data_IF_939802414637
#
_entry.id   IF_939802414637
#
_cell.length_a   1.000
_cell.length_b   1.000
_cell.length_c   1.000
_cell.angle_alpha   90.00
_cell.angle_beta   90.00
_cell.angle_gamma   90.00
#
_symmetry.space_group_name_H-M   'P 1'
#
loop_
_entity.id
_entity.type
_entity.pdbx_description
1 polymer ?
#
# COMPACT_ATOMS: atom_id res chain seq x y z
N UNK A 1 -11.20 -10.98 -3.84
CA UNK A 1 -12.12 -11.48 -3.05
C UNK A 1 -13.10 -10.52 -2.42
N UNK A 2 -14.27 -10.91 -2.08
CA UNK A 2 -15.43 -10.34 -1.49
C UNK A 2 -15.56 -10.79 -0.57
N UNK A 3 -15.51 -9.78 0.66
CA UNK A 3 -15.69 -10.00 1.93
C UNK A 3 -16.43 -9.17 2.73
N UNK A 4 -17.64 -9.82 2.42
CA UNK A 4 -18.91 -8.84 3.12
C UNK A 4 -18.92 -8.25 4.65
N UNK A 5 -17.96 -9.70 5.48
CA UNK A 5 -18.11 -9.14 7.07
C UNK A 5 -17.45 -8.09 7.85
N UNK A 6 -16.34 -7.57 6.61
CA UNK A 6 -15.54 -6.07 7.08
C UNK A 6 -16.63 -5.06 6.78
N UNK A 7 -17.84 -5.41 6.37
CA UNK A 7 -18.98 -4.30 6.01
C UNK A 7 -19.35 -3.52 7.73
N UNK A 8 -19.47 -4.96 8.88
CA UNK A 8 -19.66 -5.08 10.08
C UNK A 8 -18.67 -4.53 11.23
N UNK A 9 -17.55 -4.12 10.98
CA UNK A 9 -16.28 -4.09 11.56
C UNK A 9 -16.30 -2.22 11.28
N UNK A 10 -16.14 -1.53 12.65
CA UNK A 10 -15.73 -0.14 11.94
C UNK A 10 -15.08 0.29 11.61
N UNK A 11 -13.82 -0.36 11.85
CA UNK A 11 -12.38 -0.78 11.72
C UNK A 11 -12.06 -0.44 10.12
N UNK A 12 -13.15 -0.84 9.53
CA UNK A 12 -13.02 -0.64 7.53
C UNK A 12 -13.16 0.88 7.36
N UNK A 13 -14.29 1.24 7.82
CA UNK A 13 -14.64 2.48 8.03
C UNK A 13 -13.45 3.85 8.20
N UNK A 14 -13.21 3.38 9.20
CA UNK A 14 -11.83 4.37 9.51
C UNK A 14 -10.55 4.07 8.81
N UNK A 15 -10.07 2.47 8.19
CA UNK A 15 -8.90 2.41 7.49
C UNK A 15 -9.38 3.22 6.19
N UNK A 16 -10.67 2.98 5.29
CA UNK A 16 -11.20 3.41 4.49
C UNK A 16 -10.64 5.10 4.34
N UNK A 17 -11.53 5.90 5.27
CA UNK A 17 -11.70 6.81 5.51
C UNK A 17 -9.57 8.02 5.93
N UNK A 18 -9.41 6.81 6.68
CA UNK A 18 -7.54 7.34 6.19
C UNK A 18 -7.19 7.27 5.26
N UNK A 19 -7.16 6.44 4.37
CA UNK A 19 -6.84 6.37 2.93
C UNK A 19 -7.42 7.00 1.88
N UNK A 20 -8.62 7.18 2.26
CA UNK A 20 -8.88 8.97 1.23
C UNK A 20 -8.06 9.73 1.57
N UNK A 21 -8.51 10.12 2.79
CA UNK A 21 -7.62 11.29 3.96
C UNK A 21 -6.12 11.43 3.17
N UNK A 22 -5.48 10.41 3.14
CA UNK A 22 -4.01 10.35 2.72
C UNK A 22 -3.47 10.99 1.24
N UNK A 23 -5.24 10.06 0.25
CA UNK A 23 -4.98 10.34 -1.29
C UNK A 23 -5.07 11.58 -1.64
N UNK A 24 -5.79 12.45 -0.95
CA UNK A 24 -6.69 13.72 -1.39
C UNK A 24 -6.62 15.12 -0.64
N UNK A 25 -6.46 14.06 0.83
CA UNK A 25 -6.66 15.08 2.05
C UNK A 25 -7.81 15.13 2.71
N UNK A 26 -8.11 15.16 3.69
CA UNK A 26 -9.97 15.24 4.47
C UNK A 26 -10.31 16.71 4.36
N UNK A 27 -9.65 17.63 4.12
CA UNK A 27 -10.55 19.09 4.03
C UNK A 27 -10.82 18.80 2.36
N UNK A 28 -10.52 18.59 1.62
CA UNK A 28 -10.62 18.26 -0.07
C UNK A 28 -11.66 17.09 -0.73
N UNK A 29 -12.00 16.31 0.10
CA UNK A 29 -12.68 15.50 -0.17
C UNK A 29 -13.82 15.39 0.80
N UNK A 30 -13.96 16.27 1.87
CA UNK A 30 -15.02 16.76 2.68
C UNK A 30 -15.65 18.06 1.84
N UNK A 31 -14.68 19.13 1.60
CA UNK A 31 -15.45 20.20 0.41
C UNK A 31 -16.01 19.30 -0.29
N UNK A 32 -15.50 18.58 -1.32
CA UNK A 32 -15.75 17.87 -2.49
C UNK A 32 -17.17 17.05 -2.31
N UNK A 33 -17.68 16.42 -1.54
CA UNK A 33 -18.87 16.06 -0.67
C UNK A 33 -19.73 17.40 -0.12
N UNK A 34 -19.37 18.24 -0.28
CA UNK A 34 -20.17 19.91 0.01
C UNK A 34 -20.44 20.21 -1.53
N UNK A 35 -19.25 20.18 -2.73
CA UNK A 35 -19.97 20.66 -3.86
C UNK A 35 -20.80 20.29 -4.60
N UNK A 36 -20.67 18.88 -4.00
CA UNK A 36 -21.93 17.98 -4.97
C UNK A 36 -23.10 18.79 -4.63
N UNK A 37 -23.66 18.70 -3.27
CA UNK A 37 -24.77 19.78 -2.98
C UNK A 37 -24.85 21.17 -3.40
N UNK A 38 -23.91 21.40 -3.93
CA UNK A 38 -23.84 23.13 -4.05
C UNK A 38 -24.05 23.11 -5.87
N UNK A 39 -23.43 21.83 -6.63
CA UNK A 39 -23.67 21.76 -7.84
C UNK A 39 -25.07 22.15 -8.50
N UNK A 40 -25.47 22.71 -9.91
CA UNK A 40 -26.63 22.83 -10.55
C UNK A 40 -27.17 21.09 -10.49
N UNK A 41 -28.53 21.30 -10.13
CA UNK A 41 -29.38 20.32 -9.65
C UNK A 41 -29.66 19.51 -11.23
N UNK A 42 -29.64 20.18 -11.91
CA UNK A 42 -30.17 19.39 -13.44
C UNK A 42 -28.93 18.76 -14.44
N UNK A 43 -27.88 19.16 -14.05
CA UNK A 43 -26.54 18.68 -14.78
C UNK A 43 -25.70 18.15 -14.41
N UNK A 44 -25.46 18.83 -13.13
CA UNK A 44 -23.74 18.52 -12.55
C UNK A 44 -24.05 17.42 -11.36
N UNK A 45 -24.73 17.84 -10.36
CA UNK A 45 -25.15 16.99 -9.32
C UNK A 45 -25.43 15.26 -9.60
N UNK A 46 -26.10 15.40 -10.93
CA UNK A 46 -26.42 13.86 -10.81
C UNK A 46 -25.20 13.13 -11.55
N UNK A 47 -24.35 13.40 -12.46
CA UNK A 47 -22.43 13.16 -12.50
C UNK A 47 -22.00 12.94 -10.96
N UNK A 48 -21.53 14.40 -10.50
CA UNK A 48 -21.07 13.72 -9.40
C UNK A 48 -21.40 12.51 -8.12
N UNK A 49 -23.05 12.69 -7.81
CA UNK A 49 -23.63 11.88 -7.47
C UNK A 49 -23.09 10.56 -7.93
N UNK A 50 -23.62 10.09 -9.37
CA UNK A 50 -22.73 9.06 -9.75
C UNK A 50 -21.67 8.90 -9.95
N UNK A 51 -20.36 9.43 -9.73
CA UNK A 51 -18.92 9.38 -9.60
C UNK A 51 -19.05 8.61 -8.18
N UNK A 52 -19.40 9.46 -6.72
CA UNK A 52 -19.51 9.24 -5.95
C UNK A 52 -19.77 7.53 -5.06
N UNK A 53 -21.18 7.24 -6.05
CA UNK A 53 -21.94 6.27 -5.68
C UNK A 53 -20.88 5.03 -6.32
N UNK A 54 -20.74 5.04 -7.30
CA UNK A 54 -19.96 4.27 -8.39
C UNK A 54 -18.17 3.84 -7.19
N UNK A 55 -17.50 5.18 -6.73
CA UNK A 55 -16.50 4.88 -5.84
C UNK A 55 -16.96 4.18 -4.68
N UNK A 56 -17.89 4.53 -3.62
CA UNK A 56 -18.62 3.62 -2.71
C UNK A 56 -18.83 2.41 -3.24
N UNK A 57 -19.67 2.26 -4.34
CA UNK A 57 -19.80 0.84 -4.74
C UNK A 57 -18.70 0.26 -5.04
N UNK A 58 -17.85 0.48 -5.89
CA UNK A 58 -16.48 0.09 -5.71
C UNK A 58 -15.67 -0.34 -4.23
N UNK A 59 -15.72 0.51 -3.64
CA UNK A 59 -15.07 -0.13 -2.00
C UNK A 59 -15.78 -0.96 -1.23
N UNK A 60 -17.07 -0.86 -1.37
CA UNK A 60 -18.21 -1.89 -1.19
C UNK A 60 -17.88 -3.31 -1.33
N UNK A 61 -17.42 -3.76 -2.67
CA UNK A 61 -17.19 -4.50 -3.65
C UNK A 61 -15.89 -5.00 -3.33
N UNK A 62 -14.55 -4.25 -3.10
CA UNK A 62 -13.39 -4.59 -2.61
C UNK A 62 -12.70 -4.34 -1.26
N UNK A 63 -14.00 -4.89 -0.69
CA UNK A 63 -13.61 -4.43 1.29
C UNK A 63 -12.19 -4.26 1.54
N UNK A 64 -11.43 -5.51 1.69
CA UNK A 64 -10.05 -5.85 2.35
C UNK A 64 -8.87 -4.97 1.46
N UNK A 65 -8.78 -4.85 0.02
CA UNK A 65 -8.33 -4.11 -0.61
C UNK A 65 -8.21 -2.34 -0.46
N UNK A 66 -9.30 -2.19 -0.60
CA UNK A 66 -9.85 -0.73 0.18
C UNK A 66 -9.16 -0.02 1.32
N UNK A 67 -8.80 -1.37 2.10
CA UNK A 67 -8.51 -0.69 3.44
C UNK A 67 -6.85 -0.75 3.75
N UNK A 68 -6.16 -1.88 2.52
CA UNK A 68 -4.79 -2.11 2.36
C UNK A 68 -3.84 -1.64 1.82
N UNK A 69 -4.55 -0.96 0.24
CA UNK A 69 -3.73 -0.38 -1.09
C UNK A 69 -4.36 1.27 -1.04
N UNK A 70 -3.52 1.81 -0.89
CA UNK A 70 -3.80 3.42 -1.43
C UNK A 70 -3.60 3.63 -2.61
N UNK A 71 -3.29 2.86 -3.67
CA UNK A 71 -3.44 2.72 -5.20
C UNK A 71 -4.96 2.77 -5.56
N UNK A 72 -6.03 2.16 -4.81
CA UNK A 72 -6.80 1.97 -5.04
C UNK A 72 -7.89 3.10 -4.86
N UNK A 73 -7.33 3.95 -3.94
CA UNK A 73 -8.17 5.14 -3.74
C UNK A 73 -7.74 6.06 -5.09
N UNK A 74 -7.07 6.22 -6.13
CA UNK A 74 -6.96 7.29 -7.22
C UNK A 74 -8.05 7.35 -7.78
N UNK A 75 -8.99 6.59 -8.24
CA UNK A 75 -10.55 7.22 -8.43
C UNK A 75 -11.07 8.12 -7.65
N UNK A 76 -10.93 8.41 -6.92
CA UNK A 76 -11.06 9.28 -5.82
C UNK A 76 -10.44 11.10 -6.31
N UNK A 77 -9.14 11.01 -6.71
CA UNK A 77 -8.61 12.43 -6.93
C UNK A 77 -9.37 13.20 -8.42
N UNK A 78 -9.98 12.43 -9.28
CA UNK A 78 -10.77 13.23 -10.25
C UNK A 78 -11.80 13.37 -9.92
N UNK A 79 -12.55 12.51 -9.07
CA UNK A 79 -13.81 12.91 -8.51
C UNK A 79 -13.98 13.93 -7.58
N UNK A 80 -13.12 13.76 -6.45
CA UNK A 80 -12.86 14.86 -5.25
C UNK A 80 -12.45 16.21 -5.92
N UNK A 81 -11.25 16.52 -7.43
CA UNK A 81 -11.03 17.55 -8.02
C UNK A 81 -12.33 18.01 -8.95
N UNK A 82 -13.49 17.47 -9.48
CA UNK A 82 -14.95 18.20 -10.06
C UNK A 82 -15.61 18.57 -9.24
N UNK A 83 -15.63 17.50 -8.00
CA UNK A 83 -16.94 17.56 -6.51
C UNK A 83 -16.43 19.27 -6.16
N UNK A 84 -14.88 19.42 -6.30
CA UNK A 84 -14.59 20.78 -5.36
C UNK A 84 -15.15 22.24 -6.75
N UNK A 85 -15.09 21.57 -7.66
CA UNK A 85 -15.35 23.00 -8.66
C UNK A 85 -17.25 23.61 -8.55
N UNK A 86 -17.99 23.36 -7.90
CA UNK A 86 -19.34 23.98 -7.83
C UNK A 86 -18.80 24.58 -6.02
N UNK A 87 -18.22 24.22 -5.22
CA UNK A 87 -17.90 24.92 -3.69
C UNK A 87 -16.63 25.83 -3.96
N UNK A 88 -15.39 25.99 -4.46
CA UNK A 88 -15.16 26.93 -4.92
C UNK A 88 -15.90 28.23 -5.77
N UNK A 89 -16.39 27.73 -6.66
CA UNK A 89 -17.04 28.54 -7.21
C UNK A 89 -17.88 29.75 -6.67
N UNK A 90 -18.88 29.17 -5.14
CA UNK A 90 -19.29 29.47 -4.26
C UNK A 90 -18.32 30.59 -3.50
N UNK A 91 -17.37 29.92 -3.14
CA UNK A 91 -16.10 30.24 -2.57
C UNK A 91 -15.91 31.63 -3.33
N UNK A 92 -15.76 31.66 -4.50
CA UNK A 92 -14.84 32.91 -5.26
C UNK A 92 -15.61 34.27 -5.07
N UNK A 93 -16.93 33.55 -6.04
CA UNK A 93 -18.54 34.43 -5.76
C UNK A 93 -18.81 35.48 -4.75
N UNK A 94 -18.33 34.58 -3.37
CA UNK A 94 -18.35 35.42 -2.29
C UNK A 94 -17.39 36.36 -1.79
N UNK A 95 -16.29 35.83 -2.14
CA UNK A 95 -14.46 36.65 -1.84
C UNK A 95 -14.30 37.26 -2.79
N UNK A 96 -14.81 37.61 -4.17
CA UNK A 96 -13.91 38.28 -4.83
C UNK A 96 -14.82 39.50 -6.06
N UNK A 97 -16.24 38.60 -6.17
CA UNK A 97 -17.54 39.06 -7.03
C UNK A 97 -18.27 39.90 -5.95
N UNK A 98 -18.54 39.74 -4.76
CA UNK A 98 -19.48 40.30 -3.90
C UNK A 98 -18.77 41.22 -2.64
N UNK A 99 -17.97 42.02 -3.17
CA UNK A 99 -17.23 43.48 -2.46
C UNK A 99 -16.65 42.90 -0.73
N UNK A 100 -16.01 41.63 -1.05
CA UNK A 100 -15.65 41.10 0.30
C UNK A 100 -14.41 42.17 0.70
N UNK A 101 -14.24 43.12 1.62
CA UNK A 101 -12.98 43.58 1.82
C UNK A 101 -11.80 42.87 1.34
N UNK A 102 -10.47 43.86 1.29
CA UNK A 102 -9.14 43.13 0.87
C UNK A 102 -8.51 42.01 1.88
N UNK A 103 -8.65 42.15 3.41
CA UNK A 103 -7.97 41.66 4.15
C UNK A 103 -9.06 39.66 4.08
N UNK A 104 -10.19 39.81 4.27
CA UNK A 104 -10.65 38.26 4.17
C UNK A 104 -10.64 37.41 2.51
N UNK A 105 -9.69 38.81 1.52
CA UNK A 105 -9.38 37.83 0.14
C UNK A 105 -7.75 37.50 0.51
N UNK A 106 -7.11 38.16 1.11
CA UNK A 106 -5.43 37.70 1.63
C UNK A 106 -5.84 36.83 2.65
N UNK A 107 -6.65 36.69 3.53
CA UNK A 107 -6.59 35.64 4.14
C UNK A 107 -6.66 34.30 3.67
N UNK A 108 -7.96 34.43 2.31
CA UNK A 108 -8.00 33.15 1.54
C UNK A 108 -7.22 32.96 1.06
N UNK A 109 -6.42 33.35 -0.05
CA UNK A 109 -5.33 33.32 -0.19
C UNK A 109 -3.99 32.90 0.16
N UNK A 110 -4.02 33.51 1.32
CA UNK A 110 -2.94 32.52 2.40
C UNK A 110 -3.31 31.26 2.77
N UNK A 111 -4.81 31.16 3.22
CA UNK A 111 -5.05 29.80 3.74
C UNK A 111 -4.50 29.16 2.31
N UNK A 112 -4.63 28.99 1.22
CA UNK A 112 -4.37 28.13 0.02
C UNK A 112 -3.20 27.63 -0.06
N UNK A 113 -1.96 29.11 -0.21
CA UNK A 113 -0.85 28.94 -0.07
C UNK A 113 -0.46 27.74 0.87
N UNK A 114 -1.27 28.47 1.90
CA UNK A 114 -0.38 27.49 3.30
C UNK A 114 -0.54 26.15 3.44
N UNK A 115 -2.02 25.76 2.89
CA UNK A 115 -2.56 24.61 2.37
C UNK A 115 -1.60 23.78 1.79
N UNK A 116 -1.30 24.18 0.40
CA UNK A 116 -0.57 24.20 -0.80
C UNK A 116 1.01 23.87 -0.89
N UNK A 117 1.45 24.52 0.61
CA UNK A 117 3.03 24.66 1.02
C UNK A 117 2.99 23.43 1.97
N UNK A 118 1.79 23.08 2.70
CA UNK A 118 2.13 21.90 3.90
C UNK A 118 2.09 20.64 3.01
N UNK A 119 0.78 20.64 2.08
CA UNK A 119 0.84 19.37 1.27
C UNK A 119 2.04 19.29 0.47
N UNK A 120 2.92 19.78 -0.41
CA UNK A 120 4.20 20.26 -1.15
C UNK A 120 5.73 19.52 0.00
N UNK A 121 5.31 19.71 0.81
CA UNK A 121 6.28 19.75 2.54
C UNK A 121 5.99 18.15 2.39
N UNK A 122 5.32 17.70 2.83
CA UNK A 122 4.75 16.37 3.63
C UNK A 122 4.93 15.37 2.25
N UNK A 123 4.48 15.62 0.45
CA UNK A 123 5.55 15.11 -0.58
C UNK A 123 6.45 14.94 -0.75
N UNK A 124 7.53 16.43 -0.77
CA UNK A 124 8.98 16.18 -0.80
C UNK A 124 9.34 15.22 0.71
N UNK A 125 8.80 15.23 1.64
CA UNK A 125 8.79 14.48 2.54
C UNK A 125 9.15 12.83 2.25
N UNK A 126 8.02 12.31 1.67
CA UNK A 126 7.71 11.46 1.54
C UNK A 126 8.59 10.64 0.47
N UNK A 127 8.90 11.29 -0.43
CA UNK A 127 9.72 11.19 -1.82
C UNK A 127 11.49 11.18 -1.29
N UNK A 128 11.78 11.32 -0.53
CA UNK A 128 13.28 11.74 0.07
C UNK A 128 13.28 10.68 1.28
N UNK A 129 12.34 10.52 1.76
CA UNK A 129 12.43 9.44 2.42
C UNK A 129 12.70 7.71 1.98
N UNK A 130 12.43 7.97 0.22
CA UNK A 130 12.89 6.95 0.00
C UNK A 130 14.00 6.74 -1.43
N UNK A 131 15.25 6.12 -0.46
CA UNK A 131 16.54 6.22 -0.58
C UNK A 131 16.75 4.94 -1.66
N UNK A 132 16.59 4.56 -2.50
CA UNK A 132 16.94 3.32 -3.54
C UNK A 132 18.54 3.57 -4.28
N UNK A 133 19.21 4.49 -3.72
CA UNK A 133 20.45 4.42 -4.26
C UNK A 133 21.47 2.84 -3.96
N UNK A 134 20.97 2.15 -2.83
CA UNK A 134 21.77 1.36 -2.49
C UNK A 134 21.04 0.28 -3.05
N UNK A 135 19.74 0.54 -4.09
CA UNK A 135 18.91 -1.08 -4.14
C UNK A 135 19.50 -1.51 -5.02
N UNK A 136 20.05 -1.20 -6.09
CA UNK A 136 20.70 -1.82 -6.96
C UNK A 136 21.84 -3.07 -6.77
N UNK A 137 23.26 -2.60 -6.18
CA UNK A 137 24.33 -3.33 -5.50
C UNK A 137 23.92 -4.11 -5.14
N UNK A 138 22.70 -3.68 -3.74
CA UNK A 138 22.53 -4.33 -2.69
C UNK A 138 21.53 -6.43 -3.46
N UNK A 139 20.94 -6.19 -4.35
CA UNK A 139 20.25 -7.16 -5.03
C UNK A 139 21.28 -8.41 -5.95
N UNK A 140 22.16 -7.06 -6.74
CA UNK A 140 23.37 -7.74 -7.42
C UNK A 140 24.43 -8.16 -6.28
N UNK A 141 24.58 -8.09 -5.33
CA UNK A 141 25.09 -8.93 -4.30
C UNK A 141 24.76 -9.78 -3.80
N UNK A 142 23.72 -10.38 -3.80
CA UNK A 142 22.40 -11.31 -3.01
C UNK A 142 22.48 -12.15 -4.55
N UNK A 143 22.86 -11.87 -5.41
CA UNK A 143 22.85 -11.99 -7.10
C UNK A 143 23.62 -13.40 -7.51
N UNK A 144 24.92 -12.40 -6.81
CA UNK A 144 26.45 -13.26 -7.49
C UNK A 144 26.37 -14.50 -5.98
N UNK A 145 26.00 -14.20 -4.71
CA UNK A 145 26.33 -15.22 -3.71
C UNK A 145 25.45 -16.27 -4.29
N UNK A 146 24.13 -16.19 -4.65
CA UNK A 146 23.26 -17.26 -5.08
C UNK A 146 24.01 -17.70 -6.32
N UNK A 147 24.73 -17.11 -7.14
CA UNK A 147 25.33 -17.91 -8.97
C UNK A 147 24.41 -17.93 -9.45
N UNK A 148 23.60 -16.63 -9.60
CA UNK A 148 22.07 -16.65 -10.48
C UNK A 148 21.09 -17.57 -11.62
N UNK A 149 21.43 -18.95 -10.84
CA UNK A 149 20.82 -19.90 -11.40
C UNK A 149 20.39 -20.93 -10.38
N UNK A 150 21.02 -20.42 -8.64
CA UNK A 150 19.96 -21.20 -7.60
C UNK A 150 18.65 -21.22 -7.56
N UNK A 151 18.27 -22.53 -7.31
CA UNK A 151 16.20 -22.58 -7.37
C UNK A 151 16.01 -21.64 -5.67
N UNK A 152 15.72 -21.15 -5.70
CA UNK A 152 15.61 -20.00 -4.39
C UNK A 152 13.79 -19.70 -4.02
N UNK A 153 13.50 -20.03 -3.06
CA UNK A 153 12.45 -19.49 -2.36
C UNK A 153 12.73 -18.13 -1.07
N UNK A 154 12.27 -17.31 -1.12
CA UNK A 154 11.99 -16.42 -0.74
C UNK A 154 11.34 -15.45 0.19
N UNK A 155 11.26 -14.65 1.30
CA UNK A 155 10.72 -13.81 1.88
C UNK A 155 11.34 -12.54 1.64
N UNK A 156 11.16 -12.02 0.39
CA UNK A 156 11.19 -10.69 -0.18
C UNK A 156 10.34 -9.36 -0.53
N UNK A 157 11.27 -8.37 -0.63
CA UNK A 157 10.08 -6.83 -1.33
C UNK A 157 9.80 -7.43 -2.60
N UNK A 158 8.65 -7.10 -2.75
CA UNK A 158 7.85 -7.35 -4.36
C UNK A 158 7.93 -8.61 -4.59
N UNK A 159 7.54 -9.65 -4.14
CA UNK A 159 8.00 -11.20 -4.04
C UNK A 159 9.07 -11.58 -4.87
N UNK A 160 10.02 -10.90 -4.68
CA UNK A 160 11.33 -11.22 -5.52
C UNK A 160 11.92 -10.81 -6.83
N UNK A 161 10.99 -9.52 -7.44
CA UNK A 161 10.92 -9.11 -8.30
C UNK A 161 12.41 -8.53 -9.00
N UNK A 162 12.98 -7.58 -7.43
CA UNK A 162 13.63 -6.90 -7.16
C UNK A 162 15.29 -7.62 -7.67
N UNK A 163 14.76 -8.64 -6.66
CA UNK A 163 16.46 -9.91 -7.06
C UNK A 163 16.33 -10.25 -8.51
N UNK A 164 15.14 -10.72 -9.20
CA UNK A 164 14.92 -10.66 -10.44
C UNK A 164 15.82 -9.82 -11.31
N UNK A 165 15.33 -8.44 -11.20
CA UNK A 165 15.32 -7.44 -11.65
C UNK A 165 16.69 -6.99 -11.55
N UNK A 166 17.53 -6.90 -10.46
CA UNK A 166 18.98 -5.94 -10.38
C UNK A 166 19.99 -7.14 -9.77
N UNK A 167 19.47 -7.76 -9.56
CA UNK A 167 19.92 -9.43 -8.70
C UNK A 167 20.47 -10.63 -10.25
N UNK A 168 19.44 -10.65 -11.05
CA UNK A 168 19.51 -11.56 -12.13
C UNK A 168 19.46 -12.89 -11.58
N UNK A 169 18.72 -13.19 -10.58
CA UNK A 169 17.94 -13.88 -9.61
C UNK A 169 16.92 -14.02 -9.86
N UNK A 170 16.01 -15.39 -10.50
CA UNK A 170 14.99 -16.08 -9.71
C UNK A 170 14.64 -16.31 -8.36
N UNK A 171 13.72 -15.98 -7.78
CA UNK A 171 13.15 -16.39 -6.78
C UNK A 171 11.78 -16.87 -6.90
N UNK A 172 11.05 -17.99 -6.20
CA UNK A 172 9.50 -18.40 -5.86
C UNK A 172 9.37 -17.39 -4.21
N UNK A 173 7.86 -16.88 -4.79
CA UNK A 173 7.92 -15.82 -3.07
C UNK A 173 7.14 -17.09 -2.24
N UNK A 174 7.65 -16.81 -0.84
CA UNK A 174 7.05 -17.19 0.26
C UNK A 174 6.08 -15.93 0.21
N UNK A 175 5.22 -16.72 1.77
CA UNK A 175 3.38 -16.08 1.46
C UNK A 175 4.53 -14.51 2.78
N UNK A 176 3.70 -13.42 2.68
CA UNK A 176 3.68 -12.47 3.32
C UNK A 176 2.41 -12.89 4.52
N UNK A 177 2.56 -11.84 5.68
CA UNK A 177 1.22 -12.00 6.83
C UNK A 177 0.13 -11.71 5.94
N UNK A 178 -0.08 -10.61 5.01
CA UNK A 178 -1.13 -10.60 4.66
C UNK A 178 -1.64 -11.26 3.98
N UNK A 179 -0.95 -12.61 3.09
CA UNK A 179 -1.49 -13.28 1.97
C UNK A 179 -2.05 -14.52 3.19
N UNK A 180 -1.12 -14.80 4.15
CA UNK A 180 -1.93 -15.58 5.39
C UNK A 180 -3.06 -15.41 5.75
N UNK A 181 -3.42 -13.86 6.07
CA UNK A 181 -4.75 -13.60 6.67
C UNK A 181 -5.82 -13.46 5.72
N UNK A 182 -5.81 -13.01 4.26
CA UNK A 182 -6.45 -13.50 3.44
C UNK A 182 -6.88 -14.63 3.21
N UNK A 183 -6.25 -15.61 3.10
CA UNK A 183 -6.42 -17.21 2.99
C UNK A 183 -7.47 -17.56 4.10
N UNK A 184 -7.29 -17.00 5.48
CA UNK A 184 -7.96 -17.14 6.65
C UNK A 184 -9.16 -16.53 6.80
N UNK A 185 -9.39 -15.37 6.36
CA UNK A 185 -10.40 -14.64 5.87
C UNK A 185 -11.47 -15.37 4.95
N UNK A 186 -10.87 -15.92 4.09
CA UNK A 186 -11.41 -16.86 2.94
C UNK A 186 -12.04 -18.44 3.29
N UNK A 187 -11.53 -18.63 4.68
CA UNK A 187 -12.11 -20.09 5.12
C UNK A 187 -11.12 -20.88 5.05
N UNK A 188 -9.81 -20.45 4.45
CA UNK A 188 -8.84 -21.75 4.10
C UNK A 188 -7.94 -21.90 5.47
N UNK A 189 -7.76 -23.32 5.33
CA UNK A 189 -7.30 -23.55 6.70
C UNK A 189 -5.88 -23.65 5.65
N UNK A 190 -4.63 -23.53 6.74
CA UNK A 190 -3.32 -23.62 6.39
C UNK A 190 -1.95 -24.12 7.20
N UNK A 191 -1.91 -25.25 6.80
CA UNK A 191 -1.23 -26.10 7.62
C UNK A 191 0.59 -25.14 7.22
N UNK A 192 1.11 -24.30 7.59
CA UNK A 192 2.34 -23.59 7.51
C UNK A 192 3.30 -24.68 7.59
N UNK A 193 3.53 -25.87 8.14
CA UNK A 193 4.61 -26.56 8.13
C UNK A 193 4.73 -27.47 6.98
N UNK A 194 3.26 -28.18 6.57
CA UNK A 194 3.42 -29.19 5.78
C UNK A 194 3.45 -27.87 3.83
N UNK A 195 3.05 -26.66 4.01
CA UNK A 195 3.04 -25.63 3.01
C UNK A 195 4.70 -25.19 2.86
N UNK A 196 5.52 -25.27 3.84
CA UNK A 196 6.92 -25.18 3.42
C UNK A 196 7.83 -26.23 3.39
N UNK A 197 6.85 -27.27 3.67
CA UNK A 197 7.62 -28.56 2.88
C UNK A 197 7.57 -29.09 1.59
N UNK A 198 6.24 -28.39 0.86
CA UNK A 198 5.67 -28.25 -0.41
C UNK A 198 6.81 -27.38 -1.33
N UNK A 199 6.75 -26.10 -0.73
CA UNK A 199 7.50 -24.97 -1.86
C UNK A 199 8.75 -24.82 -1.34
N UNK A 200 9.78 -25.79 -0.60
CA UNK A 200 10.70 -25.70 -0.40
C UNK A 200 11.54 -27.08 -1.16
N UNK A 201 10.47 -28.10 -1.20
CA UNK A 201 11.12 -29.40 -2.31
C UNK A 201 11.54 -28.60 -3.75
N UNK A 202 12.75 -29.24 -3.77
CA UNK A 202 13.67 -28.58 -4.54
C UNK A 202 14.28 -27.25 -4.81
N UNK A 203 14.50 -26.83 -3.67
CA UNK A 203 14.87 -24.91 -3.52
C UNK A 203 16.16 -25.87 -2.54
N UNK A 204 17.25 -24.76 -3.30
CA UNK A 204 18.64 -24.69 -2.88
C UNK A 204 18.57 -23.79 -1.64
N UNK A 205 17.99 -22.88 -1.34
CA UNK A 205 18.21 -21.73 -0.67
C UNK A 205 16.86 -21.00 -0.31
N UNK A 206 16.38 -20.64 0.96
CA UNK A 206 15.68 -19.72 1.36
C UNK A 206 16.39 -18.43 1.80
N UNK A 207 15.96 -16.97 0.86
CA UNK A 207 16.44 -16.21 1.49
C UNK A 207 15.56 -15.01 1.72
N UNK A 208 15.71 -14.46 2.98
CA UNK A 208 14.97 -13.55 3.76
C UNK A 208 15.80 -11.84 3.59
N UNK A 209 14.98 -11.04 3.50
CA UNK A 209 15.59 -9.63 3.50
C UNK A 209 14.38 -8.92 3.95
N UNK A 210 13.13 -9.37 4.65
CA UNK A 210 12.03 -8.71 5.33
C UNK A 210 11.70 -9.40 6.83
N UNK A 211 13.02 -9.12 7.38
CA UNK A 211 12.53 -9.51 8.87
C UNK A 211 11.66 -9.37 9.77
N UNK A 212 11.04 -8.22 9.78
CA UNK A 212 9.56 -8.04 10.17
C UNK A 212 8.62 -8.85 9.51
N UNK A 213 8.34 -9.21 8.46
CA UNK A 213 7.56 -10.51 7.86
C UNK A 213 8.32 -11.97 8.63
N UNK A 214 9.40 -12.15 8.87
CA UNK A 214 9.83 -13.42 9.53
C UNK A 214 9.34 -13.83 10.75
N UNK A 215 9.33 -12.09 11.52
CA UNK A 215 9.33 -12.17 12.98
C UNK A 215 7.91 -11.94 13.50
N UNK A 216 6.74 -11.66 12.40
CA UNK A 216 5.26 -11.84 12.13
C UNK A 216 5.53 -13.28 11.84
N UNK A 217 6.02 -14.83 11.26
CA UNK A 217 5.64 -16.21 10.96
C UNK A 217 6.52 -17.23 12.40
N UNK A 218 6.45 -16.97 13.29
CA UNK A 218 7.36 -17.61 14.19
C UNK A 218 7.71 -19.51 13.68
N UNK A 219 6.67 -19.61 13.56
CA UNK A 219 6.77 -21.45 13.05
C UNK A 219 7.79 -21.32 11.82
N UNK A 220 7.86 -20.30 10.70
CA UNK A 220 8.98 -20.49 10.00
C UNK A 220 10.05 -20.00 10.24
N UNK A 221 10.06 -18.95 11.13
CA UNK A 221 11.18 -18.74 11.88
C UNK A 221 12.14 -19.50 12.47
N UNK A 222 11.29 -20.55 13.48
CA UNK A 222 11.76 -21.42 14.15
C UNK A 222 12.50 -22.42 13.01
N UNK A 223 11.53 -22.84 11.97
CA UNK A 223 11.99 -24.16 11.17
C UNK A 223 13.41 -23.84 10.58
N UNK A 224 13.34 -22.23 10.36
CA UNK A 224 15.04 -22.15 9.28
C UNK A 224 16.08 -22.00 10.37
N UNK A 225 15.72 -21.28 11.27
CA UNK A 225 17.02 -21.75 12.11
C UNK A 225 17.58 -22.70 13.02
N UNK A 226 16.34 -23.55 13.38
CA UNK A 226 16.69 -24.97 14.12
C UNK A 226 16.59 -26.23 13.01
N UNK A 227 16.88 -26.47 11.68
CA UNK A 227 17.12 -26.90 11.04
C UNK A 227 17.98 -26.69 9.75
N UNK A 228 18.05 -25.35 9.04
CA UNK A 228 19.01 -25.19 8.29
C UNK A 228 20.13 -24.10 8.13
N UNK A 229 21.42 -24.73 8.03
CA UNK A 229 22.54 -23.55 8.28
C UNK A 229 22.42 -22.47 7.41
N UNK A 230 22.62 -21.19 8.23
CA UNK A 230 22.66 -20.23 7.54
C UNK A 230 24.33 -20.54 6.40
N UNK A 231 23.78 -20.10 5.27
CA UNK A 231 24.55 -20.08 4.36
C UNK A 231 25.50 -18.65 3.99
N UNK A 232 24.47 -17.81 4.48
CA UNK A 232 25.17 -16.06 4.33
C UNK A 232 24.04 -15.01 4.99
N UNK A 233 24.83 -14.17 6.32
CA UNK A 233 23.88 -13.75 6.99
C UNK A 233 24.49 -12.30 6.81
N UNK A 234 24.01 -11.14 6.97
CA UNK A 234 24.23 -9.64 6.88
C UNK A 234 22.84 -9.05 8.01
N UNK A 235 23.54 -7.88 8.18
CA UNK A 235 22.23 -6.99 8.97
C UNK A 235 20.83 -7.02 7.88
N UNK A 236 21.09 -6.97 6.86
CA UNK A 236 19.74 -6.80 5.62
C UNK A 236 19.39 -7.81 5.03
N UNK A 237 20.02 -9.29 5.16
CA UNK A 237 18.84 -10.51 4.33
C UNK A 237 20.07 -11.48 5.18
N UNK A 238 19.69 -12.96 5.22
CA UNK A 238 19.96 -14.04 5.79
C UNK A 238 19.50 -15.19 4.66
N UNK A 239 20.19 -16.10 4.03
CA UNK A 239 20.12 -16.87 3.36
C UNK A 239 20.46 -18.22 3.95
N UNK A 240 19.53 -18.78 4.05
CA UNK A 240 19.53 -20.42 4.71
C UNK A 240 19.68 -21.68 3.20
N UNK A 241 20.56 -22.71 3.49
CA UNK A 241 20.88 -23.56 2.78
C UNK A 241 19.36 -24.85 3.00
N UNK A 242 18.57 -25.05 1.85
CA UNK A 242 17.80 -25.92 2.43
C UNK A 242 18.31 -27.80 1.54
N UNK A 243 19.26 -27.26 1.14
CA UNK A 243 19.86 -29.28 0.71
C UNK A 243 20.68 -29.66 1.64
N UNK A 244 21.21 -28.90 2.95
CA UNK A 244 22.11 -29.50 4.45
C UNK A 244 21.46 -29.43 5.71
N UNK A 245 20.02 -29.88 5.63
CA UNK A 245 19.31 -29.52 6.66
C UNK A 245 20.22 -30.06 8.09
N UNK A 246 20.34 -29.48 9.37
CA UNK A 246 21.33 -29.68 10.14
C UNK A 246 20.33 -31.45 11.19
N UNK A 247 20.49 -32.08 11.09
CA UNK A 247 19.95 -33.61 11.87
C UNK A 247 19.65 -32.93 13.32
N UNK A 248 18.15 -33.41 13.74
CA UNK A 248 17.95 -32.76 14.61
C UNK A 248 18.42 -33.65 15.98
#
# INVERSE_FOLDING_TARGET
>A
RFFPKMWLEPAFYFSWQNLMSSAVGFGVWVLGVVGVFLADARRERPLLLGLWVGYIAFGMTFPYHFTTHDYYHLPLIPIAALSLAPAVKVIFERFFERNAGLFPRLALVALVLFGTAVQAWYGRARLASADYRNEAPFWEEIGDKLGHTAAVIGLTQDYGYRLAYWGWQNSSAWFISADIQVRYMAGQDLDIRQKFAEDTAGKQYFLVTMFGELNNQPVIKDLLYSRYPVYAETDEYVIFDLQHPVSP
#
